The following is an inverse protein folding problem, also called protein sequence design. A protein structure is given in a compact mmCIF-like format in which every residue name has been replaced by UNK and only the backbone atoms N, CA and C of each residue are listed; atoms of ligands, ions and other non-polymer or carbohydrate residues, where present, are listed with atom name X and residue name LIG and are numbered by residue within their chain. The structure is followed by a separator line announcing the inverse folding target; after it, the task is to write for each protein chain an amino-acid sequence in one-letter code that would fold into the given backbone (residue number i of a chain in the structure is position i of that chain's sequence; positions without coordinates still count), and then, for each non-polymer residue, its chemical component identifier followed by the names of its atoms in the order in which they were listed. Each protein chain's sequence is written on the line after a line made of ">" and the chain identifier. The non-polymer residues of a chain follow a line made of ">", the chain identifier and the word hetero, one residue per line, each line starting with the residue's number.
data_IF_030492294302
#
_entry.id   IF_030492294302
#
_cell.length_a   1.000
_cell.length_b   1.000
_cell.length_c   1.000
_cell.angle_alpha   90.00
_cell.angle_beta   90.00
_cell.angle_gamma   90.00
#
_symmetry.space_group_name_H-M   'P 1'
#
loop_
_entity.id
_entity.type
_entity.pdbx_description
1 polymer ?
#
# COMPACT_ATOMS: atom_id res chain seq x y z
N UNK A 1 36.22 -39.16 -18.96
CA UNK A 1 35.14 -39.63 -18.16
C UNK A 1 34.49 -38.16 -17.42
N UNK A 2 33.88 -37.62 -18.52
CA UNK A 2 33.46 -36.38 -17.74
C UNK A 2 31.75 -36.21 -16.53
N UNK A 3 31.69 -36.64 -15.66
CA UNK A 3 30.86 -36.25 -14.64
C UNK A 3 30.51 -34.97 -15.15
N UNK A 4 29.06 -34.93 -15.57
CA UNK A 4 28.49 -33.56 -15.20
C UNK A 4 27.90 -33.55 -13.58
N UNK A 5 28.29 -32.23 -13.30
CA UNK A 5 28.12 -31.32 -12.15
C UNK A 5 26.59 -31.35 -12.30
N UNK A 6 25.84 -31.72 -11.32
CA UNK A 6 24.32 -31.03 -10.92
C UNK A 6 24.16 -29.79 -10.89
N UNK A 7 23.61 -28.90 -11.21
CA UNK A 7 23.01 -27.67 -11.91
C UNK A 7 22.21 -27.34 -10.52
N UNK A 8 22.64 -26.86 -9.32
CA UNK A 8 22.21 -26.41 -8.41
C UNK A 8 20.85 -25.89 -8.93
N UNK A 9 19.59 -26.15 -8.42
CA UNK A 9 18.21 -25.21 -8.59
C UNK A 9 18.83 -24.16 -8.14
N UNK A 10 18.47 -22.74 -9.71
CA UNK A 10 18.73 -21.96 -9.81
C UNK A 10 17.88 -20.96 -8.63
N UNK A 11 18.74 -20.85 -7.87
CA UNK A 11 17.84 -19.93 -6.69
C UNK A 11 17.26 -18.40 -7.32
N UNK A 12 16.17 -18.23 -7.71
CA UNK A 12 15.84 -17.03 -8.34
C UNK A 12 16.08 -16.06 -7.07
N UNK A 13 16.96 -15.15 -7.53
CA UNK A 13 17.50 -13.96 -6.86
C UNK A 13 16.30 -13.31 -6.17
N UNK A 14 15.67 -13.93 -5.05
CA UNK A 14 14.53 -12.86 -4.62
C UNK A 14 15.05 -11.49 -4.35
N UNK A 15 14.52 -10.60 -5.55
CA UNK A 15 14.71 -9.20 -5.35
C UNK A 15 14.54 -8.86 -3.64
N UNK A 16 15.93 -8.48 -2.99
CA UNK A 16 16.03 -8.23 -1.40
C UNK A 16 14.73 -7.78 -0.88
N UNK A 17 14.29 -8.21 -0.68
CA UNK A 17 12.46 -6.88 0.01
C UNK A 17 12.96 -6.21 0.80
N UNK A 18 13.38 -4.75 0.40
CA UNK A 18 13.43 -3.89 1.85
C UNK A 18 12.36 -4.04 2.84
N UNK A 19 12.22 -4.40 3.71
CA UNK A 19 11.41 -3.90 4.82
C UNK A 19 11.00 -2.60 4.85
N UNK A 20 9.96 -1.83 3.51
CA UNK A 20 9.93 -0.80 3.95
C UNK A 20 8.63 -0.77 4.91
N UNK A 21 9.13 -0.30 6.18
CA UNK A 21 8.32 0.27 7.29
C UNK A 21 7.43 1.43 6.44
N UNK A 22 6.38 1.72 5.87
CA UNK A 22 5.24 1.99 5.59
C UNK A 22 5.48 3.10 6.32
N UNK A 23 5.77 3.44 7.86
CA UNK A 23 6.17 4.71 8.11
C UNK A 23 7.54 5.21 8.07
N UNK A 24 8.61 4.36 7.38
CA UNK A 24 9.90 4.92 6.78
C UNK A 24 9.96 5.82 5.61
N UNK A 25 9.20 5.24 4.85
CA UNK A 25 8.64 5.70 2.92
C UNK A 25 7.90 6.82 2.82
N UNK A 26 7.41 7.21 3.74
CA UNK A 26 6.42 8.48 3.56
C UNK A 26 6.69 9.36 4.99
N UNK A 27 7.41 11.05 4.55
CA UNK A 27 7.16 11.26 5.41
C UNK A 27 6.33 12.15 6.33
N UNK A 28 4.73 12.08 5.77
CA UNK A 28 3.99 12.32 5.96
C UNK A 28 3.15 11.38 7.49
N UNK A 29 3.71 9.77 7.10
CA UNK A 29 3.62 8.82 8.19
C UNK A 29 4.15 9.05 9.51
N UNK A 30 5.47 9.65 9.23
CA UNK A 30 7.08 9.39 10.03
C UNK A 30 6.78 10.71 11.26
N UNK A 31 5.94 11.51 11.29
CA UNK A 31 5.50 12.41 12.12
C UNK A 31 4.28 12.32 12.97
N UNK A 32 3.93 11.46 12.57
CA UNK A 32 2.41 11.03 13.03
C UNK A 32 1.96 10.58 13.99
N UNK A 33 2.25 10.09 15.19
CA UNK A 33 1.93 9.12 16.14
C UNK A 33 0.48 8.89 16.35
N UNK A 34 0.34 9.50 15.56
CA UNK A 34 -1.80 9.96 15.18
C UNK A 34 -1.65 8.54 14.10
N UNK A 35 -0.81 8.26 13.45
CA UNK A 35 -1.44 7.11 12.56
C UNK A 35 -1.45 5.97 13.14
N UNK A 36 -0.62 5.69 14.44
CA UNK A 36 -0.48 4.51 15.49
C UNK A 36 -2.07 4.40 16.32
N UNK A 37 -2.39 5.36 16.44
CA UNK A 37 -4.07 5.82 17.05
C UNK A 37 -5.38 5.42 16.13
N UNK A 38 -4.93 5.40 14.89
CA UNK A 38 -5.92 5.73 14.11
C UNK A 38 -5.81 4.90 12.53
N UNK A 39 -6.55 3.56 13.01
CA UNK A 39 -6.45 2.51 11.90
C UNK A 39 -7.48 3.23 10.61
N UNK A 40 -6.45 3.24 9.66
CA UNK A 40 -7.14 3.30 8.44
C UNK A 40 -7.56 2.33 7.58
N UNK A 41 -7.04 1.06 7.79
CA UNK A 41 -7.56 -0.08 7.21
C UNK A 41 -8.75 -0.70 8.43
N UNK A 42 -9.75 -1.46 8.15
CA UNK A 42 -10.25 -2.22 8.01
C UNK A 42 -9.62 -3.79 8.67
N UNK A 43 -9.75 -4.33 9.71
CA UNK A 43 -9.31 -5.36 10.01
C UNK A 43 -10.80 -5.99 10.15
N UNK A 44 -12.17 -6.14 9.52
CA UNK A 44 -13.24 -6.56 8.87
C UNK A 44 -12.78 -7.60 7.90
N UNK A 45 -13.35 -8.67 7.46
CA UNK A 45 -13.59 -9.32 6.31
C UNK A 45 -14.73 -8.98 5.45
N UNK A 46 -15.91 -8.57 6.42
CA UNK A 46 -17.05 -7.57 5.58
C UNK A 46 -16.92 -6.32 5.45
N UNK A 47 -17.39 -5.82 4.17
CA UNK A 47 -17.20 -3.99 4.27
C UNK A 47 -17.49 -3.49 5.30
N UNK A 48 -16.64 -2.80 5.34
CA UNK A 48 -17.04 -1.64 6.15
C UNK A 48 -17.36 -0.55 6.01
N UNK A 49 -18.49 0.60 5.89
CA UNK A 49 -19.03 1.23 5.77
C UNK A 49 -19.29 2.63 6.39
N UNK A 50 -18.60 2.49 7.54
CA UNK A 50 -18.72 3.43 8.09
C UNK A 50 -17.24 4.75 8.20
N UNK A 51 -18.19 5.80 8.45
CA UNK A 51 -17.29 7.14 8.26
C UNK A 51 -16.88 6.70 9.47
N UNK A 52 -14.95 6.78 9.79
CA UNK A 52 -14.37 7.08 10.59
C UNK A 52 -14.09 8.31 11.23
N UNK A 53 -14.15 9.17 12.15
CA UNK A 53 -13.75 10.26 12.49
C UNK A 53 -12.67 10.25 13.92
N UNK A 54 -11.71 10.89 13.52
CA UNK A 54 -10.48 11.64 14.36
C UNK A 54 -9.93 12.32 14.73
N UNK A 55 -9.48 12.80 15.94
CA UNK A 55 -9.54 13.91 16.47
C UNK A 55 -8.55 14.13 17.54
N UNK A 56 -7.06 14.59 17.43
CA UNK A 56 -6.09 14.64 18.36
C UNK A 56 -5.12 15.96 18.16
N UNK A 57 -5.18 16.88 19.49
CA UNK A 57 -4.13 17.41 19.54
C UNK A 57 -4.80 18.80 18.42
N UNK A 58 -5.71 18.87 18.11
CA UNK A 58 -6.37 20.37 17.15
C UNK A 58 -5.92 19.42 15.57
N UNK A 59 -5.81 18.32 15.51
CA UNK A 59 -6.00 17.76 13.63
C UNK A 59 -6.91 17.07 14.19
N UNK A 60 -7.55 16.55 12.70
CA UNK A 60 -8.65 16.01 11.94
C UNK A 60 -8.09 15.15 11.29
N UNK A 61 -8.48 14.09 11.49
CA UNK A 61 -9.40 13.01 10.61
C UNK A 61 -10.22 12.00 10.20
N UNK A 62 -10.65 12.45 8.52
CA UNK A 62 -12.02 11.66 8.64
C UNK A 62 -11.56 11.02 7.39
N UNK A 63 -11.88 9.44 7.66
CA UNK A 63 -12.01 8.60 6.57
C UNK A 63 -13.32 8.06 5.91
N UNK A 64 -13.33 8.28 4.80
CA UNK A 64 -15.05 8.15 3.68
C UNK A 64 -14.95 6.83 3.24
N UNK A 65 -15.54 5.58 3.66
CA UNK A 65 -15.51 4.60 2.42
C UNK A 65 -16.02 4.53 1.53
N UNK A 66 -16.14 4.08 0.55
CA UNK A 66 -16.79 3.61 -0.60
C UNK A 66 -17.89 2.88 -0.70
N UNK A 67 -18.81 2.79 -1.32
CA UNK A 67 -19.76 1.47 -1.60
C UNK A 67 -19.34 0.33 -1.16
N UNK A 68 -18.42 -0.09 -1.60
CA UNK A 68 -17.47 -1.34 -1.27
C UNK A 68 -16.93 -1.41 -0.13
N UNK A 69 -16.69 -0.83 0.79
CA UNK A 69 -16.57 -0.63 2.28
C UNK A 69 -14.81 0.41 2.30
N UNK A 70 -14.52 0.34 3.30
CA UNK A 70 -13.07 1.08 3.66
C UNK A 70 -11.67 -0.40 2.76
N UNK A 71 -10.46 -0.01 2.68
CA UNK A 71 -10.35 -0.75 2.24
C UNK A 71 -9.44 -1.80 3.44
N UNK A 72 -8.96 -2.53 3.24
CA UNK A 72 -9.29 -3.77 4.61
C UNK A 72 -7.38 -3.73 4.74
N UNK A 73 -6.69 -4.32 5.75
CA UNK A 73 -5.18 -4.88 6.27
C UNK A 73 -4.66 -5.29 4.71
N UNK A 74 -5.71 -6.42 4.34
CA UNK A 74 -4.88 -7.34 3.11
C UNK A 74 -5.02 -6.60 1.93
N UNK A 75 -5.38 -5.55 1.99
CA UNK A 75 -5.16 -4.65 0.42
C UNK A 75 -4.30 -3.75 0.71
N UNK A 76 -3.72 -3.34 2.36
CA UNK A 76 -2.72 -2.63 2.10
C UNK A 76 -1.18 -3.24 1.71
N UNK A 77 -0.73 -4.63 1.31
CA UNK A 77 -0.27 -5.25 1.02
C UNK A 77 0.27 -4.48 -0.56
N UNK A 78 -0.67 -4.25 -1.47
CA UNK A 78 -0.66 -3.81 -2.94
C UNK A 78 0.53 -2.32 -2.78
N UNK A 79 -0.15 -1.58 -1.39
CA UNK A 79 0.83 -0.27 -0.86
C UNK A 79 1.73 -0.33 -0.85
N UNK A 80 2.38 -1.25 0.71
CA UNK A 80 3.56 -1.93 0.50
C UNK A 80 4.78 -2.21 -0.86
N UNK A 81 4.04 -3.35 -1.19
CA UNK A 81 4.52 -3.47 -2.60
C UNK A 81 5.01 -2.21 -3.73
N UNK A 82 3.71 -1.47 -3.68
CA UNK A 82 3.86 -0.02 -4.47
C UNK A 82 5.47 0.53 -3.65
N UNK A 83 5.01 1.10 -2.54
CA UNK A 83 6.29 1.51 -1.81
C UNK A 83 7.55 0.93 -1.95
N UNK A 84 7.73 -0.27 -2.24
CA UNK A 84 9.23 -0.54 -1.95
C UNK A 84 9.85 -0.74 -3.38
N UNK A 85 9.11 -0.42 -4.91
CA UNK A 85 9.18 0.39 -6.08
C UNK A 85 9.81 1.55 -5.51
N UNK A 86 8.75 2.45 -5.26
CA UNK A 86 9.30 3.58 -5.19
C UNK A 86 10.72 3.77 -4.63
N UNK A 87 11.41 2.87 -3.40
CA UNK A 87 11.99 2.89 -2.78
C UNK A 87 13.00 2.68 -3.26
N UNK A 88 13.42 1.24 -4.03
CA UNK A 88 13.96 1.10 -4.75
C UNK A 88 14.42 2.22 -6.31
N UNK A 89 13.56 2.95 -6.49
CA UNK A 89 14.41 4.07 -7.49
C UNK A 89 15.09 4.88 -6.54
N UNK A 90 14.88 5.21 -5.66
CA UNK A 90 15.25 6.45 -5.27
C UNK A 90 16.80 5.87 -4.95
N UNK A 91 16.79 4.23 -4.39
CA UNK A 91 18.19 4.23 -3.77
C UNK A 91 18.83 3.91 -5.22
N UNK A 92 18.26 3.64 -6.33
CA UNK A 92 19.27 3.65 -7.51
C UNK A 92 19.50 5.47 -7.77
N UNK A 93 19.12 6.35 -7.16
CA UNK A 93 19.17 8.11 -7.66
C UNK A 93 18.12 7.98 -8.91
N UNK A 94 17.10 7.09 -8.74
CA UNK A 94 16.47 7.63 -10.20
C UNK A 94 14.81 8.54 -8.89
N UNK A 95 14.24 9.33 -10.21
CA UNK A 95 13.34 10.31 -9.21
C UNK A 95 12.33 9.37 -9.65
N UNK A 96 11.32 8.73 -8.25
CA UNK A 96 10.41 8.07 -8.19
C UNK A 96 9.10 8.88 -8.98
N UNK A 97 8.31 7.66 -10.19
CA UNK A 97 7.35 7.82 -10.46
C UNK A 97 6.12 7.94 -9.98
N UNK A 98 5.06 8.86 -10.07
CA UNK A 98 3.57 9.07 -9.52
C UNK A 98 2.64 7.56 -9.99
N UNK A 99 3.06 7.09 -11.02
CA UNK A 99 2.39 5.44 -11.68
C UNK A 99 3.67 4.59 -11.52
N UNK A 100 3.08 3.67 -10.92
CA UNK A 100 3.74 2.18 -10.77
C UNK A 100 3.04 1.34 -11.89
N UNK A 101 3.97 0.20 -12.50
CA UNK A 101 3.50 -0.45 -13.55
C UNK A 101 4.03 -2.12 -13.29
N UNK A 102 3.16 -2.86 -12.58
CA UNK A 102 3.66 -4.25 -12.47
C UNK A 102 2.35 -5.45 -12.90
N UNK A 103 3.03 -6.40 -13.13
CA UNK A 103 2.08 -7.50 -13.09
C UNK A 103 1.47 -7.89 -12.16
N UNK A 104 0.17 -8.01 -12.04
CA UNK A 104 -0.56 -9.15 -10.43
C UNK A 104 0.32 -9.96 -10.37
N UNK A 105 0.62 -11.09 -11.01
CA UNK A 105 1.30 -12.04 -11.06
C UNK A 105 2.56 -12.33 -10.44
N UNK A 106 3.66 -10.97 -10.93
CA UNK A 106 4.63 -10.52 -10.03
C UNK A 106 4.45 -10.17 -8.28
N UNK A 107 3.17 -9.32 -8.35
CA UNK A 107 2.35 -9.02 -7.26
C UNK A 107 2.28 -10.17 -6.68
N UNK A 108 1.46 -11.23 -6.78
CA UNK A 108 1.35 -12.49 -6.04
C UNK A 108 2.38 -13.41 -5.56
N UNK A 109 3.16 -13.54 -6.58
CA UNK A 109 4.65 -14.19 -6.67
C UNK A 109 5.56 -13.59 -5.66
N UNK A 110 5.91 -11.90 -5.13
CA UNK A 110 6.52 -11.52 -4.42
C UNK A 110 5.77 -11.29 -3.22
N UNK A 111 4.56 -11.67 -2.78
CA UNK A 111 3.60 -11.61 -1.98
C UNK A 111 3.37 -12.98 -1.48
N UNK A 112 3.70 -13.89 -1.65
CA UNK A 112 3.95 -15.44 -1.11
C UNK A 112 2.39 -15.50 -1.25
N UNK A 113 1.32 -15.45 -2.23
CA UNK A 113 0.13 -15.27 -2.47
C UNK A 113 -0.10 -15.81 -3.56
N UNK A 114 -1.30 -17.41 -3.82
CA UNK A 114 -1.50 -18.00 -4.47
C UNK A 114 -2.01 -17.05 -5.68
N UNK A 115 -1.25 -17.78 -7.23
CA UNK A 115 -1.70 -16.98 -8.36
C UNK A 115 -2.72 -17.68 -8.74
N UNK A 116 -4.16 -17.92 -8.41
CA UNK A 116 -5.54 -18.18 -9.18
C UNK A 116 -6.22 -17.07 -9.70
N UNK A 117 -7.57 -17.81 -9.65
CA UNK A 117 -8.48 -16.79 -10.43
C UNK A 117 -9.42 -15.72 -9.58
N UNK A 118 -9.39 -16.65 -8.03
CA UNK A 118 -10.02 -15.98 -7.12
C UNK A 118 -9.17 -15.08 -6.60
N UNK A 119 -7.91 -15.03 -6.67
CA UNK A 119 -6.47 -14.20 -6.04
C UNK A 119 -6.75 -12.71 -6.89
N UNK A 120 -6.97 -13.09 -8.48
CA UNK A 120 -6.90 -11.85 -9.32
C UNK A 120 -8.45 -11.59 -9.01
N UNK A 121 -9.38 -12.17 -8.91
CA UNK A 121 -10.91 -11.33 -8.28
C UNK A 121 -10.92 -10.53 -7.60
N UNK A 122 -9.87 -10.79 -6.32
CA UNK A 122 -9.80 -10.15 -4.60
C UNK A 122 -8.83 -9.13 -5.28
N UNK A 123 -7.84 -8.96 -5.98
CA UNK A 123 -6.91 -7.91 -5.54
C UNK A 123 -7.72 -7.21 -7.10
N UNK A 124 -8.73 -7.34 -7.83
CA UNK A 124 -9.44 -6.41 -8.54
C UNK A 124 -10.02 -5.18 -7.43
N UNK A 125 -10.75 -6.30 -6.35
CA UNK A 125 -11.71 -5.30 -5.51
C UNK A 125 -10.78 -4.62 -4.52
N UNK A 126 -9.89 -5.54 -4.48
CA UNK A 126 -8.71 -4.55 -3.17
C UNK A 126 -8.14 -2.85 -4.18
N UNK A 127 -7.93 -2.93 -5.09
CA UNK A 127 -8.29 -2.23 -6.17
C UNK A 127 -9.12 -1.25 -6.05
N UNK A 128 -10.21 -1.40 -6.19
CA UNK A 128 -11.59 -0.61 -6.12
C UNK A 128 -11.57 0.04 -4.62
N UNK A 129 -11.34 -0.53 -3.79
CA UNK A 129 -11.69 -0.04 -2.23
C UNK A 129 -10.72 0.68 -1.99
N UNK A 130 -9.19 0.63 -2.43
CA UNK A 130 -7.88 1.62 -2.40
C UNK A 130 -8.28 2.81 -2.92
N UNK A 131 -8.87 2.43 -4.11
CA UNK A 131 -8.91 4.12 -5.00
C UNK A 131 -10.85 4.59 -4.30
N UNK A 132 -11.70 3.90 -3.50
CA UNK A 132 -12.52 4.41 -2.89
C UNK A 132 -12.51 4.88 -1.65
N UNK A 133 -11.44 5.18 -0.67
CA UNK A 133 -11.22 5.35 0.04
C UNK A 133 -11.02 6.45 0.10
N UNK A 134 -11.40 7.66 0.62
CA UNK A 134 -10.74 9.43 0.62
C UNK A 134 -10.48 9.28 1.98
N UNK A 135 -9.45 10.31 2.09
CA UNK A 135 -8.87 10.17 3.55
C UNK A 135 -9.09 12.21 3.72
N UNK A 136 -9.76 12.87 4.89
CA UNK A 136 -10.26 14.35 4.32
C UNK A 136 -8.74 14.71 6.05
N UNK A 137 -8.35 15.34 5.99
CA UNK A 137 -7.32 15.94 7.06
C UNK A 137 -6.52 17.07 7.28
N UNK A 138 -6.75 17.95 8.43
CA UNK A 138 -6.04 19.64 8.77
C UNK A 138 -4.63 19.09 8.90
N UNK A 139 -3.99 18.23 8.62
CA UNK A 139 -2.60 18.06 9.44
C UNK A 139 -1.78 18.77 8.26
N UNK A 140 -1.10 19.57 9.06
CA UNK A 140 0.37 20.43 8.41
C UNK A 140 1.40 19.44 7.79
N UNK A 141 0.81 19.86 6.96
CA UNK A 141 2.38 19.33 5.87
C UNK A 141 2.95 20.35 5.35
N UNK A 142 4.52 20.18 6.18
CA UNK A 142 5.54 21.57 5.34
C UNK A 142 5.32 23.23 5.97
N UNK A 143 4.22 23.32 6.71
CA UNK A 143 4.01 24.49 7.61
C UNK A 143 2.31 25.50 7.41
N UNK A 144 1.77 24.74 6.23
CA UNK A 144 0.54 24.90 6.07
C UNK A 144 -0.41 24.17 6.32
N UNK A 145 -1.47 24.11 6.92
CA UNK A 145 -2.58 23.53 6.97
C UNK A 145 -3.38 23.54 5.84
N UNK A 146 -3.79 22.61 5.20
CA UNK A 146 -4.28 22.24 4.17
C UNK A 146 -5.39 21.05 4.46
N UNK A 147 -6.80 21.82 4.29
CA UNK A 147 -7.87 20.55 4.70
C UNK A 147 -7.87 20.37 3.51
N UNK A 148 -7.35 18.93 2.94
CA UNK A 148 -6.98 18.35 1.81
C UNK A 148 -7.22 16.82 1.45
N UNK A 149 -8.78 16.54 1.21
CA UNK A 149 -9.35 15.45 0.73
C UNK A 149 -8.53 14.74 -0.28
N UNK A 150 -7.68 13.37 0.18
CA UNK A 150 -7.03 12.48 -0.92
C UNK A 150 -7.46 11.21 -0.69
N UNK A 151 -7.16 10.37 -1.91
CA UNK A 151 -7.43 8.85 -1.86
C UNK A 151 -6.36 8.25 -1.83
N UNK A 152 -6.71 6.73 -1.13
CA UNK A 152 -5.33 5.96 -0.34
C UNK A 152 -4.60 5.84 -2.27
N UNK A 153 -5.48 5.79 -3.31
CA UNK A 153 -4.87 5.85 -4.32
C UNK A 153 -5.62 6.10 -5.56
N UNK A 154 -5.39 7.16 -6.63
CA UNK A 154 -5.69 8.10 -7.58
C UNK A 154 -6.87 7.53 -8.99
N UNK A 155 -5.95 6.25 -8.88
CA UNK A 155 -6.23 5.73 -10.16
C UNK A 155 -5.72 4.33 -10.30
N UNK A 156 -6.12 3.23 -10.90
CA UNK A 156 -5.68 1.83 -11.56
C UNK A 156 -6.40 1.65 -13.35
N UNK A 157 -5.70 1.20 -13.98
CA UNK A 157 -6.08 0.81 -15.18
C UNK A 157 -5.39 -1.00 -15.35
#
# INVERSE_FOLDING_TARGET
>A
MNSMKPLSPMQKSNCDFFVCNLFDALPCFKDDMASMEHPVFSLSTKPDTRILHYEHNGNTLTIIPSALGLATIHDKDILLYCASYLRAAIIRGETPSRTIRFTAHDFFVSTDRLANGRSYYRFKEALRRLSGTRLETNIKTGGLTIEEGFGLIDAWR
#
